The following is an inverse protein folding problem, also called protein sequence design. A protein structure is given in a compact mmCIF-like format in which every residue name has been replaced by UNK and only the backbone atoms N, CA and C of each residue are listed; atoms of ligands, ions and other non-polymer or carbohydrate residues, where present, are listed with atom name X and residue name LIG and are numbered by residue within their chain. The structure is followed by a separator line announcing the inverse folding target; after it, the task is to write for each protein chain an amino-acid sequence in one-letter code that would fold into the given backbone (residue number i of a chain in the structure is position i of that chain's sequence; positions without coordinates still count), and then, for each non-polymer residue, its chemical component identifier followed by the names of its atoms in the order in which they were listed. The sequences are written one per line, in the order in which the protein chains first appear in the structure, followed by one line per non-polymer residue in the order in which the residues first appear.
data_IF_904817650906
#
_entry.id   IF_904817650906
#
_cell.length_a   1.000
_cell.length_b   1.000
_cell.length_c   1.000
_cell.angle_alpha   90.00
_cell.angle_beta   90.00
_cell.angle_gamma   90.00
#
_symmetry.space_group_name_H-M   'P 1'
#
loop_
_entity.id
_entity.type
_entity.pdbx_description
1 polymer ?
#
# COMPACT_ATOMS: atom_id res chain seq x y z
N UNK A 1 -15.92 14.36 12.37
CA UNK A 1 -15.26 15.42 11.31
C UNK A 1 -13.82 15.35 11.42
N UNK A 2 -12.77 15.53 12.26
CA UNK A 2 -11.36 15.28 12.64
C UNK A 2 -10.81 13.81 12.48
N UNK A 3 -11.85 13.24 13.27
CA UNK A 3 -12.10 11.65 13.03
C UNK A 3 -12.00 11.03 11.85
N UNK A 4 -12.84 11.66 11.00
CA UNK A 4 -12.86 10.76 9.63
C UNK A 4 -11.77 11.50 8.89
N UNK A 5 -11.01 12.52 9.07
CA UNK A 5 -10.11 12.79 7.47
C UNK A 5 -8.76 11.95 8.53
N UNK A 6 -8.69 11.99 10.11
CA UNK A 6 -7.60 11.01 10.18
C UNK A 6 -7.65 9.22 10.05
N UNK A 7 -8.89 9.01 10.00
CA UNK A 7 -9.44 7.69 9.26
C UNK A 7 -9.16 7.63 8.19
N UNK A 8 -9.35 8.68 7.32
CA UNK A 8 -9.10 8.74 5.58
C UNK A 8 -7.60 8.25 5.16
N UNK A 9 -6.78 9.06 6.13
CA UNK A 9 -5.16 9.11 5.91
C UNK A 9 -4.41 8.12 5.88
N UNK A 10 -5.07 7.24 7.57
CA UNK A 10 -4.79 6.31 7.57
C UNK A 10 -5.07 5.10 6.58
N UNK A 11 -6.39 4.86 6.21
CA UNK A 11 -6.77 4.31 5.16
C UNK A 11 -5.80 4.39 3.63
N UNK A 12 -5.69 5.95 3.19
CA UNK A 12 -4.85 6.10 2.53
C UNK A 12 -3.48 5.08 2.27
N UNK A 13 -2.57 5.78 3.68
CA UNK A 13 -1.19 5.58 3.72
C UNK A 13 -1.15 3.56 3.58
N UNK A 14 -2.39 2.74 4.02
CA UNK A 14 -2.06 1.32 4.52
C UNK A 14 -2.44 0.83 2.79
N UNK A 15 -3.26 1.14 2.25
CA UNK A 15 -3.15 1.34 0.51
C UNK A 15 -2.29 1.53 -0.19
N UNK A 16 -1.33 2.47 -0.12
CA UNK A 16 -0.05 2.48 -0.42
C UNK A 16 1.14 1.66 -0.37
N UNK A 17 1.45 1.39 0.83
CA UNK A 17 1.72 0.54 1.99
C UNK A 17 2.08 -0.92 0.91
N UNK A 18 0.57 -1.29 1.15
CA UNK A 18 0.22 -2.69 0.26
C UNK A 18 0.26 -2.50 -1.29
N UNK A 19 0.31 -1.72 -1.80
CA UNK A 19 0.62 -1.65 -3.19
C UNK A 19 2.41 -1.15 -3.13
N UNK A 20 3.07 -0.98 -2.63
CA UNK A 20 4.59 -0.90 -2.58
C UNK A 20 4.85 -2.49 -2.31
N UNK A 21 4.09 -3.43 -1.26
CA UNK A 21 4.58 -4.93 -1.07
C UNK A 21 4.33 -5.40 -2.01
N UNK A 22 3.09 -5.22 -2.63
CA UNK A 22 2.50 -5.65 -4.48
C UNK A 22 3.75 -6.05 -5.51
N UNK A 23 4.36 -4.48 -5.95
CA UNK A 23 5.27 -4.09 -6.50
C UNK A 23 6.74 -4.68 -5.74
N UNK A 24 6.81 -4.56 -4.58
CA UNK A 24 8.29 -5.52 -4.17
C UNK A 24 8.18 -6.90 -4.62
N UNK A 25 6.98 -7.52 -4.10
CA UNK A 25 6.79 -9.12 -4.23
C UNK A 25 7.17 -9.28 -6.14
N UNK A 26 6.51 -8.02 -6.89
CA UNK A 26 6.66 -8.62 -8.26
C UNK A 26 8.58 -8.06 -8.88
N UNK A 27 8.84 -7.45 -8.13
CA UNK A 27 10.06 -7.24 -8.53
C UNK A 27 11.62 -8.55 -7.51
N UNK A 28 10.80 -8.88 -6.86
CA UNK A 28 11.70 -10.34 -5.48
C UNK A 28 11.41 -11.67 -6.86
N UNK A 29 10.30 -11.50 -6.99
CA UNK A 29 9.96 -12.82 -8.16
C UNK A 29 10.66 -12.85 -9.27
N UNK A 30 11.04 -11.44 -9.95
CA UNK A 30 11.66 -11.78 -11.76
C UNK A 30 10.52 -11.26 -12.77
N UNK A 31 11.55 -11.28 -13.70
CA UNK A 31 10.57 -11.45 -14.69
C UNK A 31 10.47 -13.35 -15.14
N UNK A 32 10.58 -14.00 -14.38
CA UNK A 32 10.84 -15.34 -14.12
C UNK A 32 9.85 -16.13 -13.13
N UNK A 33 8.96 -17.21 -14.07
CA UNK A 33 8.28 -18.58 -13.41
C UNK A 33 9.70 -19.32 -13.83
#
# INVERSE_FOLDING_TARGET
MEDDQELERKAIEELLKEAKRGKTRAETMGPMG
#
